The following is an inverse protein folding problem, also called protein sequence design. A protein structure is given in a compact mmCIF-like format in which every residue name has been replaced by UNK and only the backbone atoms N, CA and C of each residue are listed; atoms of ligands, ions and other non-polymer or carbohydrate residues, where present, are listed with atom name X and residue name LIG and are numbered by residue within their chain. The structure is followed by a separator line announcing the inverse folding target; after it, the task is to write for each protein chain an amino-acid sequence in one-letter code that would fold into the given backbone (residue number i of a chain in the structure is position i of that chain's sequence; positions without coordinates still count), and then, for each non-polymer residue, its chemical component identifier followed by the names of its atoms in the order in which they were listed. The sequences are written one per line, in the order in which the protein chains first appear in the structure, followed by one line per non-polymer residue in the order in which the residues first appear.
data_IF_296060737242
#
_entry.id   IF_296060737242
#
_cell.length_a   1.000
_cell.length_b   1.000
_cell.length_c   1.000
_cell.angle_alpha   90.00
_cell.angle_beta   90.00
_cell.angle_gamma   90.00
#
_symmetry.space_group_name_H-M   'P 1'
#
loop_
_entity.id
_entity.type
_entity.pdbx_description
1 polymer ?
#
# COMPACT_ATOMS: atom_id res chain seq x y z
N UNK A 1 -6.28 -2.48 5.46
CA UNK A 1 -5.63 -0.58 5.45
C UNK A 1 -4.69 -0.35 5.89
N UNK A 2 -3.78 0.94 5.39
CA UNK A 2 -2.59 1.07 5.75
C UNK A 2 -2.27 2.06 7.02
N UNK A 3 -1.13 2.61 7.11
CA UNK A 3 -0.82 3.45 8.50
C UNK A 3 -1.85 4.86 8.43
N UNK A 4 -1.96 5.09 10.11
CA UNK A 4 -2.43 6.67 9.90
C UNK A 4 -3.32 7.10 8.92
N UNK A 5 -4.72 5.97 9.39
CA UNK A 5 -5.89 6.03 9.14
C UNK A 5 -7.12 6.34 10.13
N UNK A 6 -6.37 6.22 11.49
CA UNK A 6 -7.15 6.14 12.62
C UNK A 6 -6.14 7.90 13.80
N UNK A 7 -7.38 8.54 14.27
CA UNK A 7 -6.51 9.13 14.43
C UNK A 7 -5.96 9.04 16.13
N UNK A 8 -6.03 7.49 16.70
CA UNK A 8 -5.96 7.43 17.79
C UNK A 8 -4.68 6.43 17.52
N UNK A 9 -4.43 5.43 16.49
CA UNK A 9 -3.82 4.52 16.04
C UNK A 9 -2.76 4.66 14.69
N UNK A 10 -1.41 4.82 14.63
CA UNK A 10 -0.78 4.84 13.62
C UNK A 10 -0.26 3.54 12.93
N UNK A 11 -0.60 2.05 13.82
CA UNK A 11 -0.92 0.90 12.88
C UNK A 11 -1.80 0.65 11.53
N UNK A 12 -1.17 -0.28 11.00
CA UNK A 12 -2.29 -0.71 9.63
C UNK A 12 -3.08 -1.72 10.53
N UNK A 13 -4.28 -1.72 9.91
CA UNK A 13 -5.46 -2.90 10.44
C UNK A 13 -5.93 -3.38 9.56
N UNK A 14 -6.65 -4.63 9.40
CA UNK A 14 -7.22 -5.76 8.45
C UNK A 14 -8.78 -5.08 9.25
N UNK A 15 -10.13 -5.22 8.04
CA UNK A 15 -11.37 -4.79 8.18
C UNK A 15 -11.88 -5.96 7.73
N UNK A 16 -12.83 -6.30 8.53
CA UNK A 16 -12.95 -8.34 8.31
C UNK A 16 -14.71 -7.88 8.01
N UNK A 17 -15.38 -8.15 6.59
CA UNK A 17 -17.01 -8.40 6.24
C UNK A 17 -16.91 -9.64 5.91
N UNK A 18 -18.14 -9.94 6.86
CA UNK A 18 -19.12 -11.57 6.88
C UNK A 18 -20.19 -11.44 5.92
N UNK A 19 -20.39 -12.02 5.12
CA UNK A 19 -21.61 -12.02 4.68
C UNK A 19 -22.27 -13.53 5.00
N UNK A 20 -23.40 -13.44 5.40
CA UNK A 20 -23.92 -15.23 5.56
C UNK A 20 -24.80 -15.50 3.90
N UNK A 21 -25.01 -14.42 3.31
CA UNK A 21 -26.08 -14.21 1.83
C UNK A 21 -24.92 -15.02 1.12
N UNK A 22 -23.83 -15.19 1.30
CA UNK A 22 -22.66 -14.79 0.00
C UNK A 22 -22.87 -16.20 -0.84
N UNK A 23 -22.91 -15.91 -1.98
CA UNK A 23 -23.25 -16.49 -3.21
C UNK A 23 -21.99 -17.47 -3.39
N UNK A 24 -21.05 -17.21 -3.95
CA UNK A 24 -20.13 -18.26 -4.02
C UNK A 24 -19.18 -18.47 -2.79
N UNK A 25 -19.15 -19.26 -1.96
CA UNK A 25 -18.76 -19.99 -0.74
C UNK A 25 -17.22 -20.56 -0.59
N UNK A 26 -16.99 -20.56 -1.85
CA UNK A 26 -15.33 -21.17 -1.89
C UNK A 26 -14.23 -20.08 -2.47
N UNK A 27 -14.69 -18.78 -2.09
CA UNK A 27 -13.52 -17.77 -2.64
C UNK A 27 -13.64 -16.54 -1.68
N UNK A 28 -12.30 -15.99 -1.57
CA UNK A 28 -12.43 -14.79 -0.60
C UNK A 28 -11.81 -13.83 -1.46
N UNK A 29 -12.73 -12.63 -1.34
CA UNK A 29 -11.59 -11.14 -1.94
C UNK A 29 -10.73 -10.57 -0.59
N UNK A 30 -9.20 -10.57 -1.41
CA UNK A 30 -8.52 -10.25 -0.35
C UNK A 30 -8.28 -8.80 -1.06
N UNK A 31 -8.31 -7.53 -0.21
CA UNK A 31 -7.66 -6.55 -0.73
C UNK A 31 -6.57 -5.51 -0.06
N UNK A 32 -5.80 -5.67 -0.46
CA UNK A 32 -4.53 -4.70 -0.21
C UNK A 32 -4.44 -3.34 -0.27
N UNK A 33 -4.96 -2.61 0.70
CA UNK A 33 -5.48 -1.30 0.26
C UNK A 33 -4.22 -0.57 0.98
N UNK A 34 -3.29 -1.01 1.39
CA UNK A 34 -2.20 -0.19 3.11
C UNK A 34 -1.29 0.81 1.76
N UNK A 35 -1.47 0.73 0.38
CA UNK A 35 -0.52 1.92 -0.69
C UNK A 35 -1.17 2.78 -1.04
N UNK A 36 -3.06 2.58 -0.88
CA UNK A 36 -4.34 3.03 -1.51
C UNK A 36 -4.44 3.97 -0.28
N UNK A 37 -4.07 5.39 -0.47
CA UNK A 37 -4.74 6.64 0.71
C UNK A 37 -3.90 7.44 -0.19
N UNK A 38 -4.36 8.73 0.60
CA UNK A 38 -4.26 10.40 0.36
C UNK A 38 -3.82 10.74 1.34
N UNK A 39 -2.84 11.75 1.78
CA UNK A 39 -1.92 11.83 2.45
C UNK A 39 -2.44 13.23 3.07
N UNK A 40 -3.21 13.12 4.28
CA UNK A 40 -3.97 14.48 4.76
C UNK A 40 -3.50 15.44 5.18
N UNK A 41 -2.63 14.97 6.15
CA UNK A 41 -1.58 15.88 6.94
C UNK A 41 -0.29 14.96 7.28
N UNK A 42 0.65 15.19 7.84
CA UNK A 42 1.39 14.55 8.28
C UNK A 42 1.37 13.28 8.90
N UNK A 43 0.18 13.21 9.93
CA UNK A 43 -0.08 12.07 10.61
C UNK A 43 -1.24 10.97 10.45
N UNK A 44 -1.80 11.90 9.64
CA UNK A 44 -3.49 11.02 8.80
C UNK A 44 -3.55 11.00 7.54
N UNK A 45 -4.11 10.01 6.91
CA UNK A 45 -4.37 9.43 5.97
C UNK A 45 -5.82 9.01 5.90
N UNK A 46 -6.70 9.41 4.29
CA UNK A 46 -8.05 8.80 3.92
C UNK A 46 -7.54 8.05 2.60
N UNK A 47 -8.66 7.90 2.56
CA UNK A 47 -9.33 7.52 0.95
C UNK A 47 -9.67 9.01 0.32
N UNK A 48 -9.22 8.69 -1.06
CA UNK A 48 -9.75 10.27 -2.10
C UNK A 48 -11.18 9.24 -2.29
N UNK A 49 -12.36 10.32 -2.77
CA UNK A 49 -13.74 9.75 -3.20
C UNK A 49 -13.51 9.07 -4.33
N UNK A 50 -12.24 8.85 -5.44
CA UNK A 50 -12.27 8.14 -6.57
C UNK A 50 -11.41 6.60 -5.66
N UNK A 51 -10.79 6.64 -4.93
CA UNK A 51 -10.18 5.66 -4.17
C UNK A 51 -11.60 4.61 -3.56
N UNK A 52 -12.05 5.02 -2.70
CA UNK A 52 -13.18 4.98 -2.16
C UNK A 52 -14.65 4.57 -2.68
N UNK A 53 -14.92 4.93 -4.17
CA UNK A 53 -15.64 4.61 -5.31
C UNK A 53 -14.81 3.69 -5.54
N UNK A 54 -13.37 3.40 -5.88
CA UNK A 54 -12.78 2.11 -6.85
C UNK A 54 -12.67 1.24 -5.73
N UNK A 55 -12.19 0.93 -4.80
CA UNK A 55 -12.61 -0.05 -3.36
C UNK A 55 -14.03 -0.95 -3.79
N UNK A 56 -14.98 0.19 -3.53
CA UNK A 56 -16.45 -0.16 -3.39
C UNK A 56 -16.68 -0.95 -4.87
N UNK A 57 -16.21 -0.42 -6.14
CA UNK A 57 -16.41 -0.78 -7.27
C UNK A 57 -16.09 -2.57 -7.10
N UNK A 58 -14.71 -2.70 -6.73
CA UNK A 58 -14.09 -4.13 -6.87
C UNK A 58 -15.24 -5.20 -5.87
N UNK A 59 -15.38 -4.91 -5.37
CA UNK A 59 -16.15 -5.28 -3.49
C UNK A 59 -17.75 -5.64 -4.30
N UNK A 60 -18.10 -4.59 -5.00
CA UNK A 60 -19.50 -5.14 -5.42
C UNK A 60 -19.47 -5.63 -7.28
N UNK A 61 -18.84 -5.61 -7.92
CA UNK A 61 -18.11 -6.18 -8.83
C UNK A 61 -18.25 -8.13 -8.06
N UNK A 62 -17.49 -8.38 -7.50
CA UNK A 62 -17.26 -9.27 -6.36
C UNK A 62 -18.42 -9.96 -6.06
N UNK A 63 -19.40 -9.21 -5.71
CA UNK A 63 -20.78 -9.86 -5.29
C UNK A 63 -21.72 -9.68 -6.20
N UNK A 64 -21.16 -10.11 -7.73
CA UNK A 64 -21.93 -10.18 -9.11
C UNK A 64 -22.97 -9.16 -9.21
N UNK A 65 -22.20 -7.77 -8.71
CA UNK A 65 -23.39 -6.62 -9.09
C UNK A 65 -22.58 -5.70 -10.60
N UNK A 66 -23.57 -5.50 -11.53
CA UNK A 66 -22.99 -4.50 -12.23
C UNK A 66 -22.57 -3.46 -11.89
N UNK A 67 -21.06 -3.14 -12.53
CA UNK A 67 -20.05 -1.93 -11.71
C UNK A 67 -19.83 -1.51 -13.35
N UNK A 68 -18.86 -0.19 -13.44
CA UNK A 68 -18.48 0.65 -14.04
C UNK A 68 -17.26 1.31 -13.55
N UNK A 69 -16.04 -0.14 -14.22
CA UNK A 69 -14.90 -0.18 -14.33
C UNK A 69 -13.85 1.55 -14.33
N UNK A 70 -14.73 2.19 -15.63
CA UNK A 70 -13.99 3.63 -16.07
C UNK A 70 -14.89 4.75 -15.28
N UNK A 71 -15.40 4.74 -14.07
CA UNK A 71 -16.22 5.51 -13.68
C UNK A 71 -15.26 6.71 -13.28
N UNK A 72 -14.16 6.42 -12.95
CA UNK A 72 -13.05 7.75 -12.49
C UNK A 72 -11.66 7.17 -12.91
N UNK A 73 -10.83 7.93 -12.75
CA UNK A 73 -9.15 8.24 -13.36
C UNK A 73 -8.56 6.81 -12.60
N UNK A 74 -8.95 6.85 -11.16
CA UNK A 74 -8.11 5.37 -10.37
C UNK A 74 -8.19 4.18 -10.75
N UNK A 75 -9.99 4.05 -10.80
CA UNK A 75 -10.45 2.63 -11.28
C UNK A 75 -9.79 2.36 -13.08
N UNK A 76 -10.08 3.82 -14.21
CA UNK A 76 -9.22 3.26 -15.12
C UNK A 76 -7.83 3.05 -15.56
N UNK A 77 -7.21 3.71 -14.76
CA UNK A 77 -5.80 3.07 -14.27
C UNK A 77 -5.54 2.01 -14.02
N UNK A 78 -6.27 1.63 -12.84
CA UNK A 78 -6.20 0.21 -11.98
C UNK A 78 -6.41 -0.96 -12.80
N UNK A 79 -7.56 -1.26 -13.58
CA UNK A 79 -8.34 -2.23 -14.71
C UNK A 79 -8.43 -1.56 -15.94
N UNK A 80 -7.07 -1.66 -16.41
CA UNK A 80 -7.43 -1.22 -18.44
C UNK A 80 -7.58 -2.37 -18.74
N UNK A 81 -8.11 -3.41 -18.73
CA UNK A 81 -9.17 -4.43 -19.10
C UNK A 81 -10.84 -3.69 -19.39
N UNK A 82 -11.06 -2.85 -18.34
CA UNK A 82 -12.06 -2.29 -18.24
C UNK A 82 -13.30 -3.17 -17.29
N UNK A 83 -12.52 -4.10 -16.92
CA UNK A 83 -13.47 -4.97 -16.03
C UNK A 83 -12.64 -5.81 -14.84
N UNK A 84 -13.34 -6.13 -13.99
CA UNK A 84 -12.78 -7.08 -12.94
C UNK A 84 -11.22 -8.12 -13.78
N UNK A 85 -10.17 -7.96 -12.78
CA UNK A 85 -9.26 -8.61 -12.55
C UNK A 85 -8.62 -8.59 -11.38
N UNK A 86 -7.71 -9.93 -11.07
CA UNK A 86 -6.49 -9.49 -10.28
C UNK A 86 -5.36 -8.51 -10.49
N UNK A 87 -5.61 -8.30 -9.32
CA UNK A 87 -4.35 -6.91 -9.51
C UNK A 87 -3.13 -6.76 -8.64
N UNK A 88 -2.04 -7.28 -9.15
CA UNK A 88 -1.10 -7.43 -8.03
C UNK A 88 -0.38 -6.06 -6.64
N UNK A 89 -0.62 -6.35 -5.60
CA UNK A 89 -0.27 -5.54 -4.78
C UNK A 89 -1.71 -4.66 -4.49
N UNK A 90 -2.56 -5.38 -5.15
CA UNK A 90 -4.19 -4.89 -4.81
C UNK A 90 -5.13 -5.76 -4.58
N UNK A 91 -5.62 -6.32 -5.23
CA UNK A 91 -6.46 -7.50 -4.68
C UNK A 91 -6.95 -8.79 -5.60
N UNK A 92 -6.99 -9.76 -5.39
CA UNK A 92 -7.46 -10.84 -6.09
C UNK A 92 -8.42 -11.81 -5.69
N UNK A 93 -8.48 -12.29 -5.99
CA UNK A 93 -10.17 -13.15 -5.58
C UNK A 93 -9.07 -15.06 -5.04
N UNK A 94 -9.17 -15.15 -3.84
CA UNK A 94 -8.42 -16.32 -3.42
C UNK A 94 -9.55 -17.45 -3.51
N UNK A 95 -9.26 -18.54 -3.95
CA UNK A 95 -9.87 -18.97 -3.82
C UNK A 95 -9.30 -20.58 -1.98
N UNK A 96 -10.28 -21.64 -1.98
CA UNK A 96 -10.30 -22.31 -0.73
C UNK A 96 -8.39 -23.08 -0.57
N UNK A 97 -8.47 -23.51 -1.97
CA UNK A 97 -7.20 -23.87 -2.24
C UNK A 97 -5.94 -22.91 -1.86
N UNK A 98 -5.86 -22.44 -2.32
CA UNK A 98 -5.21 -21.14 -1.96
C UNK A 98 -5.27 -20.38 -0.76
N UNK A 99 -6.24 -20.35 0.11
CA UNK A 99 -6.12 -20.21 1.55
C UNK A 99 -5.47 -21.50 2.49
N UNK A 100 -5.87 -23.07 2.02
CA UNK A 100 -5.20 -23.76 2.63
C UNK A 100 -3.57 -23.76 2.13
N UNK A 101 -2.69 -23.60 0.80
CA UNK A 101 -1.72 -23.43 1.36
C UNK A 101 -0.79 -22.34 1.80
N UNK A 102 -1.86 -21.20 2.20
CA UNK A 102 -1.42 -19.83 2.97
C UNK A 102 -1.80 -20.79 4.45
N UNK A 103 -1.72 -21.57 5.22
CA UNK A 103 -1.95 -22.34 6.44
C UNK A 103 -3.26 -21.40 7.07
N UNK A 104 -3.90 -20.91 6.05
CA UNK A 104 -5.55 -20.52 6.76
C UNK A 104 -5.43 -19.00 6.67
N UNK A 105 -4.11 -18.27 6.53
CA UNK A 105 -4.17 -16.98 7.04
C UNK A 105 -4.91 -16.29 6.03
N UNK A 106 -5.70 -15.08 6.68
CA UNK A 106 -6.41 -14.37 6.27
C UNK A 106 -5.84 -13.00 5.87
N UNK A 107 -4.46 -12.57 5.76
CA UNK A 107 -3.76 -11.61 5.23
C UNK A 107 -3.57 -11.46 4.30
N UNK A 108 -4.39 -10.54 3.64
CA UNK A 108 -4.62 -10.10 2.27
C UNK A 108 -2.79 -9.96 1.39
N UNK A 109 -2.14 -9.02 1.66
CA UNK A 109 -1.06 -9.14 1.16
C UNK A 109 -0.10 -10.99 1.09
N UNK A 110 -0.30 -11.35 1.36
CA UNK A 110 -0.05 -12.80 0.67
C UNK A 110 -0.58 -12.89 0.06
N UNK A 111 -1.85 -12.94 -0.51
CA UNK A 111 -2.30 -13.28 -2.02
C UNK A 111 -2.28 -12.14 -2.91
N UNK A 112 -2.09 -11.07 -2.86
CA UNK A 112 -2.19 -10.47 -3.90
C UNK A 112 -0.81 -9.75 -4.45
N UNK A 113 0.18 -10.75 -3.67
CA UNK A 113 1.91 -10.47 -4.56
C UNK A 113 2.44 -9.01 -4.28
N UNK A 114 3.55 -8.59 -4.66
CA UNK A 114 4.05 -7.16 -4.63
C UNK A 114 4.07 -6.53 -6.08
N UNK A 115 3.17 -5.77 -5.74
CA UNK A 115 3.80 -4.76 -7.12
C UNK A 115 5.01 -3.87 -6.67
N UNK A 116 6.47 -4.14 -7.16
CA UNK A 116 7.28 -3.04 -7.30
C UNK A 116 7.72 -2.28 -8.57
N UNK A 117 7.11 -1.17 -8.30
CA UNK A 117 6.97 0.00 -9.24
C UNK A 117 8.68 0.11 -9.26
N UNK A 118 9.47 -0.39 -10.58
CA UNK A 118 10.85 0.05 -10.45
C UNK A 118 10.74 1.01 -11.24
N UNK A 119 11.01 2.30 -10.96
CA UNK A 119 11.28 3.58 -11.68
C UNK A 119 12.47 2.82 -12.87
N UNK A 120 12.35 3.02 -13.73
CA UNK A 120 13.61 2.33 -14.61
C UNK A 120 14.01 3.84 -15.00
N UNK A 121 13.73 4.98 -14.67
CA UNK A 121 14.30 6.55 -14.52
C UNK A 121 15.15 6.79 -13.57
N UNK A 122 15.01 5.94 -12.30
CA UNK A 122 15.62 6.15 -10.74
C UNK A 122 17.26 6.27 -11.36
N UNK A 123 18.13 7.62 -11.26
CA UNK A 123 19.14 7.61 -11.39
C UNK A 123 19.88 7.08 -9.75
N UNK A 124 20.32 5.48 -9.93
CA UNK A 124 20.76 4.82 -8.26
C UNK A 124 21.88 5.64 -8.52
N UNK A 125 23.09 5.78 -9.43
CA UNK A 125 24.42 6.23 -9.49
C UNK A 125 24.72 7.33 -8.96
N UNK A 126 23.73 8.55 -9.50
CA UNK A 126 23.59 10.05 -8.92
C UNK A 126 23.30 9.45 -7.74
N UNK A 127 21.97 9.20 -6.98
CA UNK A 127 21.64 9.45 -5.78
C UNK A 127 22.44 8.98 -4.89
N UNK A 128 23.15 7.77 -5.16
CA UNK A 128 24.10 7.19 -4.13
C UNK A 128 25.61 7.86 -4.07
N UNK A 129 25.51 9.00 -4.74
CA UNK A 129 26.76 9.65 -4.56
C UNK A 129 26.25 11.24 -4.16
N UNK A 130 25.28 11.38 -4.27
CA UNK A 130 24.44 12.64 -3.25
C UNK A 130 24.81 11.96 -1.99
N UNK A 131 24.41 10.24 -1.63
CA UNK A 131 24.11 10.21 -0.23
C UNK A 131 25.56 10.21 0.39
N UNK A 132 26.66 9.42 -0.20
CA UNK A 132 27.82 9.83 0.02
C UNK A 132 28.95 11.18 0.29
N UNK A 133 28.29 12.29 -0.55
CA UNK A 133 29.05 13.77 -0.45
C UNK A 133 27.94 13.72 1.05
N UNK A 134 26.88 13.66 1.35
CA UNK A 134 26.39 14.36 2.31
C UNK A 134 26.83 13.57 3.93
N UNK A 135 26.84 12.30 3.64
CA UNK A 135 27.67 11.57 4.98
C UNK A 135 28.96 11.86 4.63
N UNK A 136 30.01 12.47 4.06
CA UNK A 136 31.09 13.13 4.11
C UNK A 136 31.03 14.42 4.83
N UNK A 137 29.50 14.92 4.37
CA UNK A 137 29.58 16.76 5.11
C UNK A 137 29.16 16.44 6.67
N UNK A 138 28.49 15.56 6.78
CA UNK A 138 27.92 15.08 8.14
C UNK A 138 28.88 14.75 8.84
N UNK A 139 29.85 13.61 8.73
CA UNK A 139 30.92 13.48 9.00
C UNK A 139 31.82 14.77 9.17
N UNK A 140 32.37 15.46 8.85
CA UNK A 140 33.53 16.46 8.61
C UNK A 140 32.49 17.97 9.88
N UNK A 141 31.07 18.06 9.77
CA UNK A 141 30.81 18.74 10.85
C UNK A 141 30.95 18.16 11.83
N UNK A 142 30.21 16.43 12.39
CA UNK A 142 30.39 15.51 13.64
C UNK A 142 32.16 15.81 14.13
N UNK A 143 33.28 15.66 13.45
CA UNK A 143 34.09 15.80 14.44
C UNK A 143 34.76 17.36 14.51
N UNK A 144 34.08 18.28 14.06
CA UNK A 144 34.47 20.04 14.04
C UNK A 144 33.65 20.19 15.62
N UNK A 145 32.60 19.52 15.78
CA UNK A 145 31.83 19.52 17.23
C UNK A 145 32.52 18.97 18.00
N UNK A 146 32.75 17.45 17.91
CA UNK A 146 34.00 16.75 19.09
C UNK A 146 35.15 17.45 18.98
N UNK A 147 35.67 18.51 18.41
CA UNK A 147 37.43 19.18 18.35
C UNK A 147 36.45 20.33 19.41
N UNK A 148 35.54 20.88 19.01
CA UNK A 148 34.61 22.10 19.96
C UNK A 148 34.28 21.52 21.45
N UNK A 149 34.00 20.60 21.42
CA UNK A 149 33.46 19.82 22.92
C UNK A 149 34.81 19.82 23.77
N UNK A 150 36.21 18.83 22.98
CA UNK A 150 37.19 18.49 23.77
C UNK A 150 37.85 20.03 23.72
N UNK A 151 37.71 21.13 23.34
CA UNK A 151 38.53 22.40 23.50
C UNK A 151 37.69 23.09 24.92
N UNK A 152 36.48 22.19 25.08
CA UNK A 152 36.29 23.14 26.50
C UNK A 152 36.29 22.48 27.28
N UNK A 153 37.24 21.94 27.89
CA UNK A 153 37.58 20.73 29.17
C UNK A 153 38.00 21.99 29.74
N UNK A 154 37.51 22.08 31.09
CA UNK A 154 38.07 22.83 32.14
C UNK A 154 39.17 23.17 32.72
#
# INVERSE_FOLDING_TARGET
VGNNFFYTRSLPCHVWFLNKNKKDKDSILMIDARNTFRKVNSTINDFSPDQLQGLTTIIKSYRGESVDFTANEWLTKTFESGSYEDVEGLCKVASMDDIIENDYSLTPGRYVGFSIQIDEDFDYQGRMSEIHDELAKLNNESDKLMQSIQGLKP
#
